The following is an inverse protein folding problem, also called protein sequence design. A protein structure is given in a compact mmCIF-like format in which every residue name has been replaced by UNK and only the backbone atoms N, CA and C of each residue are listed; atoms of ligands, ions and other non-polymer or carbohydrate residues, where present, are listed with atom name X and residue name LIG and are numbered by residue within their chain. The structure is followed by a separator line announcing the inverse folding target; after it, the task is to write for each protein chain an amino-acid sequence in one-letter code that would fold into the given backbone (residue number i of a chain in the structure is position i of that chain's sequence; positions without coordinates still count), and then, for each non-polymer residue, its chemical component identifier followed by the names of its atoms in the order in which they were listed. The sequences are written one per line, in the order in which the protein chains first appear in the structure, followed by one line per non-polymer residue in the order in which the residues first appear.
data_IF_126108069531
#
_entry.id   IF_126108069531
#
_cell.length_a   1.000
_cell.length_b   1.000
_cell.length_c   1.000
_cell.angle_alpha   90.00
_cell.angle_beta   90.00
_cell.angle_gamma   90.00
#
_symmetry.space_group_name_H-M   'P 1'
#
loop_
_entity.id
_entity.type
_entity.pdbx_description
1 polymer ?
#
# COMPACT_ATOMS: atom_id res chain seq x y z
N UNK A 1 -15.34 19.97 -55.46
CA UNK A 1 -16.85 20.40 -55.53
C UNK A 1 -17.33 19.17 -54.36
N UNK A 2 -17.25 19.65 -53.49
CA UNK A 2 -18.09 19.43 -52.22
C UNK A 2 -18.29 20.16 -51.25
N UNK A 3 -19.67 20.67 -50.16
CA UNK A 3 -20.91 20.64 -50.53
C UNK A 3 -21.46 21.65 -49.30
N UNK A 4 -22.38 22.49 -49.97
CA UNK A 4 -22.94 23.66 -49.02
C UNK A 4 -24.18 22.92 -48.37
N UNK A 5 -24.23 22.84 -47.05
CA UNK A 5 -25.39 22.31 -45.85
C UNK A 5 -24.53 23.32 -44.30
N UNK A 6 -25.12 24.60 -44.42
CA UNK A 6 -26.88 24.53 -43.36
C UNK A 6 -26.44 25.34 -42.09
N UNK A 7 -27.06 26.64 -41.99
CA UNK A 7 -27.09 27.24 -41.05
C UNK A 7 -28.29 27.24 -40.34
N UNK A 8 -28.08 26.67 -38.58
CA UNK A 8 -29.36 26.55 -37.99
C UNK A 8 -29.27 27.62 -36.96
N UNK A 9 -30.19 28.75 -36.95
CA UNK A 9 -30.20 29.91 -36.41
C UNK A 9 -31.13 29.65 -34.71
N UNK A 10 -30.84 29.55 -33.88
CA UNK A 10 -31.57 29.45 -32.56
C UNK A 10 -31.47 30.43 -32.06
N UNK A 11 -32.64 31.41 -32.24
CA UNK A 11 -32.94 33.11 -31.75
C UNK A 11 -33.14 32.50 -30.25
N UNK A 12 -32.23 32.91 -28.99
CA UNK A 12 -32.27 33.15 -27.96
C UNK A 12 -31.54 33.32 -26.89
N UNK A 13 -29.70 32.97 -27.36
CA UNK A 13 -28.77 33.67 -27.11
C UNK A 13 -27.98 34.23 -27.82
N UNK A 14 -27.53 35.13 -27.78
CA UNK A 14 -26.43 35.65 -28.93
C UNK A 14 -25.63 35.46 -29.24
N UNK A 15 -25.03 34.22 -28.84
CA UNK A 15 -24.10 33.19 -29.11
C UNK A 15 -23.63 32.24 -30.36
N UNK A 16 -22.93 32.91 -31.18
CA UNK A 16 -21.92 32.72 -32.50
C UNK A 16 -20.92 31.68 -31.87
N UNK A 17 -21.53 30.48 -31.75
CA UNK A 17 -19.90 29.26 -31.96
C UNK A 17 -19.53 29.07 -33.08
N UNK A 18 -18.15 29.29 -33.34
CA UNK A 18 -17.10 29.00 -34.07
C UNK A 18 -16.30 27.89 -33.66
N UNK A 19 -16.26 26.54 -34.11
CA UNK A 19 -15.45 25.61 -33.99
C UNK A 19 -14.33 25.47 -34.94
N UNK A 20 -13.39 25.87 -34.68
CA UNK A 20 -12.02 25.58 -35.27
C UNK A 20 -11.52 24.49 -34.79
N UNK A 21 -11.18 23.32 -35.78
CA UNK A 21 -10.17 21.95 -35.36
C UNK A 21 -9.19 22.57 -36.20
N UNK A 22 -7.99 23.12 -35.06
CA UNK A 22 -6.74 23.14 -35.65
C UNK A 22 -5.82 22.18 -35.36
N UNK A 23 -4.67 21.43 -36.47
CA UNK A 23 -3.86 20.60 -35.86
C UNK A 23 -2.00 21.99 -35.90
N UNK A 24 -1.38 21.52 -34.92
CA UNK A 24 0.19 21.81 -34.64
C UNK A 24 -0.11 23.40 -33.75
N UNK A 25 0.46 22.73 -32.66
CA UNK A 25 1.69 23.83 -32.46
C UNK A 25 1.98 24.97 -31.76
N UNK A 26 2.60 25.30 -30.90
CA UNK A 26 2.49 26.51 -30.43
C UNK A 26 1.48 27.64 -29.43
N UNK A 27 1.82 28.19 -28.42
CA UNK A 27 1.05 28.39 -27.54
C UNK A 27 0.39 30.05 -27.44
N UNK A 28 -0.82 30.84 -27.06
CA UNK A 28 -0.92 32.05 -27.15
C UNK A 28 -2.05 31.93 -25.44
N UNK A 29 -0.83 32.87 -25.12
CA UNK A 29 -1.64 33.13 -23.82
C UNK A 29 -2.69 34.59 -23.81
N UNK A 30 -4.11 34.22 -23.26
CA UNK A 30 -4.99 35.59 -23.38
C UNK A 30 -4.76 36.06 -22.01
N UNK A 31 -4.65 37.56 -21.64
CA UNK A 31 -5.07 38.04 -20.26
C UNK A 31 -6.89 37.78 -20.34
N UNK A 32 -7.53 37.55 -19.36
CA UNK A 32 -8.70 37.72 -18.47
C UNK A 32 -8.66 38.73 -17.62
N UNK A 33 -9.32 40.12 -18.51
CA UNK A 33 -10.21 41.01 -17.33
C UNK A 33 -11.23 40.65 -16.98
N UNK A 34 -10.99 40.88 -15.40
CA UNK A 34 -12.25 40.44 -14.66
C UNK A 34 -12.34 41.76 -14.39
N UNK A 35 -13.64 42.63 -15.08
CA UNK A 35 -14.78 44.04 -14.33
C UNK A 35 -15.16 43.44 -13.17
N UNK A 36 -15.01 43.72 -12.17
CA UNK A 36 -15.74 44.19 -10.90
C UNK A 36 -16.78 45.45 -10.93
N UNK A 37 -17.90 44.99 -11.24
CA UNK A 37 -19.19 45.81 -10.68
C UNK A 37 -19.18 46.82 -9.41
N UNK A 38 -20.48 47.71 -9.53
CA UNK A 38 -19.53 48.67 -8.59
C UNK A 38 -21.40 48.90 -7.10
N UNK A 39 -20.39 48.65 -6.04
CA UNK A 39 -20.89 49.07 -4.85
C UNK A 39 -20.09 50.06 -3.89
N UNK A 40 -19.35 50.71 -4.37
CA UNK A 40 -18.74 51.58 -3.60
C UNK A 40 -19.17 53.76 -3.54
N UNK A 41 -20.47 53.62 -3.15
CA UNK A 41 -21.04 55.42 -3.61
C UNK A 41 -21.92 55.11 -2.25
N UNK A 42 -21.55 54.98 -0.67
CA UNK A 42 -22.15 55.74 0.09
C UNK A 42 -21.31 55.67 1.16
N UNK A 43 -19.69 56.66 1.00
CA UNK A 43 -19.54 57.23 2.60
C UNK A 43 -18.23 58.15 1.67
N UNK A 44 -18.87 58.95 1.14
CA UNK A 44 -18.22 60.48 0.71
C UNK A 44 -18.06 61.87 1.26
N UNK A 45 -17.54 61.48 2.90
CA UNK A 45 -17.42 62.68 3.25
C UNK A 45 -16.42 62.98 4.35
N UNK A 46 -15.13 63.66 3.74
CA UNK A 46 -14.13 64.77 4.41
C UNK A 46 -13.11 64.42 3.83
N UNK A 47 -12.95 65.82 3.57
CA UNK A 47 -10.94 65.91 3.15
C UNK A 47 -11.29 66.13 1.71
N UNK A 48 -11.52 67.53 1.43
CA UNK A 48 -10.92 68.36 -0.11
C UNK A 48 -9.45 68.09 -0.30
N UNK A 49 -8.92 67.20 -0.96
CA UNK A 49 -7.56 67.59 -1.59
C UNK A 49 -7.62 67.28 -2.66
N UNK A 50 -7.14 68.73 -3.32
CA UNK A 50 -6.91 68.61 -4.94
C UNK A 50 -5.72 68.16 -5.35
N UNK A 51 -6.11 67.39 -6.86
CA UNK A 51 -5.10 66.61 -8.20
C UNK A 51 -3.84 66.84 -8.07
N UNK A 52 -2.95 65.61 -8.15
CA UNK A 52 -2.39 65.33 -9.47
C UNK A 52 -1.69 63.81 -9.52
N UNK A 53 -1.49 63.28 -10.45
CA UNK A 53 -0.43 62.05 -10.63
C UNK A 53 -0.94 60.65 -10.26
N UNK A 54 -1.29 60.11 -11.21
CA UNK A 54 -1.32 58.34 -11.57
C UNK A 54 0.31 57.82 -11.35
N UNK A 55 0.43 57.65 -9.99
CA UNK A 55 1.42 56.79 -9.72
C UNK A 55 1.15 55.20 -10.44
N UNK A 56 1.89 55.21 -11.64
CA UNK A 56 2.31 53.61 -12.30
C UNK A 56 2.75 53.22 -10.87
N UNK A 57 2.67 52.19 -10.21
CA UNK A 57 3.34 51.42 -9.78
C UNK A 57 4.27 50.65 -10.83
N UNK A 58 5.43 50.42 -11.19
CA UNK A 58 6.20 49.74 -11.93
C UNK A 58 6.72 49.03 -10.84
N UNK A 59 5.51 47.64 -11.44
CA UNK A 59 6.56 46.25 -10.41
C UNK A 59 7.75 46.06 -11.33
N UNK A 60 8.73 46.75 -11.17
CA UNK A 60 10.08 45.70 -11.68
C UNK A 60 9.98 44.84 -11.21
N UNK A 61 10.38 43.81 -11.92
CA UNK A 61 10.29 41.95 -11.62
C UNK A 61 11.98 42.45 -10.97
N UNK A 62 11.96 42.44 -9.77
CA UNK A 62 13.60 43.00 -9.11
C UNK A 62 14.36 41.22 -9.67
N UNK A 63 15.00 41.07 -10.38
CA UNK A 63 15.04 39.76 -10.68
C UNK A 63 16.40 38.93 -9.71
N UNK A 64 15.15 37.52 -9.69
CA UNK A 64 15.66 36.75 -8.50
C UNK A 64 17.07 36.41 -9.17
N UNK A 65 17.74 36.78 -8.43
CA UNK A 65 19.56 37.18 -8.63
C UNK A 65 19.67 36.14 -9.55
N UNK A 66 20.42 36.14 -10.35
CA UNK A 66 21.16 34.69 -11.10
C UNK A 66 21.75 33.93 -10.08
N UNK A 67 21.97 34.12 -8.69
CA UNK A 67 22.76 33.50 -8.02
C UNK A 67 21.86 33.17 -7.07
N UNK A 68 20.23 33.49 -7.01
CA UNK A 68 19.63 32.51 -6.58
C UNK A 68 19.46 31.87 -6.41
N UNK A 69 18.90 31.86 -8.27
CA UNK A 69 18.60 30.38 -9.39
C UNK A 69 19.55 29.40 -9.12
N UNK A 70 21.45 29.82 -9.27
CA UNK A 70 22.19 28.69 -9.14
C UNK A 70 21.89 28.38 -8.02
N UNK A 71 21.75 29.05 -6.39
CA UNK A 71 21.57 28.16 -5.40
C UNK A 71 20.61 27.26 -5.53
N UNK A 72 19.27 27.57 -5.71
CA UNK A 72 18.17 27.03 -5.98
C UNK A 72 18.85 24.93 -6.77
N UNK A 73 19.49 25.85 -7.97
CA UNK A 73 19.75 24.76 -8.65
C UNK A 73 20.88 23.64 -8.19
N UNK A 74 21.61 24.32 -7.25
CA UNK A 74 22.78 23.23 -6.32
C UNK A 74 22.09 22.81 -5.49
N UNK A 75 21.28 23.29 -4.82
CA UNK A 75 19.95 22.85 -3.36
C UNK A 75 19.43 21.68 -4.44
N UNK A 76 18.63 21.62 -5.63
CA UNK A 76 17.89 20.62 -5.71
C UNK A 76 19.05 19.61 -6.30
N UNK A 77 20.36 19.91 -7.05
CA UNK A 77 21.31 18.82 -7.64
C UNK A 77 21.59 17.84 -6.13
N UNK A 78 21.94 18.54 -5.10
CA UNK A 78 21.94 17.83 -3.79
C UNK A 78 20.90 17.30 -3.18
N UNK A 79 19.52 17.42 -3.70
CA UNK A 79 18.27 17.04 -3.49
C UNK A 79 18.23 15.05 -3.98
N UNK A 80 19.17 15.40 -5.13
CA UNK A 80 18.94 14.09 -6.02
C UNK A 80 20.23 13.13 -5.73
N UNK A 81 21.01 13.29 -5.28
CA UNK A 81 22.33 12.73 -4.82
C UNK A 81 22.36 11.55 -3.24
N UNK A 82 20.45 11.64 -2.70
CA UNK A 82 20.12 10.62 -1.48
C UNK A 82 19.90 9.26 -1.39
N UNK A 83 20.30 8.72 -2.43
CA UNK A 83 19.76 7.13 -3.30
C UNK A 83 20.90 6.41 -3.51
N UNK A 84 22.54 6.38 -3.00
CA UNK A 84 23.23 5.34 -3.50
C UNK A 84 22.45 3.95 -2.59
N UNK A 85 22.24 3.11 -3.46
CA UNK A 85 22.02 1.38 -2.69
C UNK A 85 22.88 0.95 -2.91
N UNK A 86 23.44 -0.03 -1.92
CA UNK A 86 24.77 -0.98 -2.55
C UNK A 86 24.06 -2.28 -3.22
N UNK A 87 24.34 -2.44 -4.64
CA UNK A 87 24.25 -3.57 -5.58
C UNK A 87 24.84 -4.39 -4.92
N UNK A 88 24.48 -5.64 -4.16
CA UNK A 88 24.94 -7.17 -4.32
C UNK A 88 24.34 -7.56 -5.03
N UNK A 89 25.44 -8.72 -5.34
CA UNK A 89 25.13 -9.97 -6.48
C UNK A 89 25.78 -11.04 -5.63
N UNK A 90 24.76 -11.92 -5.76
CA UNK A 90 24.93 -13.47 -5.05
C UNK A 90 25.84 -14.10 -5.34
N UNK A 91 26.67 -14.59 -4.16
CA UNK A 91 27.99 -15.43 -4.65
C UNK A 91 28.01 -17.02 -5.64
N UNK A 92 26.10 -17.16 -5.22
CA UNK A 92 26.23 -18.94 -5.41
C UNK A 92 25.74 -19.76 -4.20
N UNK A 93 27.47 -19.51 -3.36
CA UNK A 93 27.65 -20.01 -2.10
C UNK A 93 26.80 -20.64 -0.97
N UNK A 94 26.22 -21.01 -0.66
CA UNK A 94 25.26 -21.42 0.66
C UNK A 94 26.18 -21.25 2.12
N UNK A 95 25.78 -20.63 2.93
CA UNK A 95 26.34 -21.27 4.48
C UNK A 95 24.60 -20.88 5.14
N UNK A 96 25.25 -21.60 5.92
CA UNK A 96 24.15 -21.30 7.97
C UNK A 96 25.16 -20.90 8.77
N UNK A 97 24.28 -19.80 9.60
CA UNK A 97 24.27 -18.81 10.60
C UNK A 97 23.67 -19.36 11.92
N UNK A 98 23.55 -19.51 13.16
CA UNK A 98 22.64 -19.84 13.80
C UNK A 98 22.91 -18.02 14.78
N UNK A 99 21.94 -17.53 15.20
CA UNK A 99 21.63 -16.25 15.31
C UNK A 99 20.99 -16.31 16.88
N UNK A 100 21.93 -15.99 17.72
CA UNK A 100 21.47 -16.26 19.63
C UNK A 100 20.68 -15.10 19.74
N UNK A 101 19.43 -14.94 19.74
CA UNK A 101 18.23 -14.14 20.21
C UNK A 101 17.63 -14.08 21.29
N UNK A 102 17.18 -13.15 22.24
CA UNK A 102 16.64 -12.96 23.18
C UNK A 102 15.17 -13.48 23.13
N UNK A 103 14.46 -13.20 24.30
CA UNK A 103 12.84 -13.91 24.06
C UNK A 103 12.20 -13.18 23.02
N UNK A 104 11.57 -13.54 22.44
CA UNK A 104 10.04 -12.31 21.90
C UNK A 104 9.00 -13.33 21.93
N UNK A 105 7.70 -12.82 21.52
CA UNK A 105 6.77 -12.91 21.07
C UNK A 105 5.80 -12.56 19.63
N UNK A 106 6.45 -11.38 18.97
CA UNK A 106 6.47 -11.01 17.77
C UNK A 106 7.28 -10.97 17.41
N UNK A 107 7.03 -11.40 15.73
CA UNK A 107 8.25 -10.83 14.43
C UNK A 107 7.88 -10.29 13.67
N UNK A 108 9.03 -9.42 13.13
CA UNK A 108 8.80 -8.51 12.08
C UNK A 108 9.92 -9.07 10.87
N UNK A 109 9.40 -9.48 9.83
CA UNK A 109 10.36 -9.46 8.61
C UNK A 109 10.65 -8.89 7.37
N UNK A 110 11.66 -8.56 7.09
CA UNK A 110 11.86 -7.35 6.36
C UNK A 110 12.66 -7.73 5.23
N UNK A 111 12.20 -7.87 3.86
CA UNK A 111 12.85 -8.18 2.30
C UNK A 111 12.51 -9.69 1.72
N UNK A 112 13.52 -9.60 1.09
CA UNK A 112 13.30 -11.58 0.05
C UNK A 112 12.92 -12.73 0.61
N UNK A 113 12.22 -12.97 1.78
CA UNK A 113 12.65 -14.00 2.92
C UNK A 113 12.07 -15.00 2.77
N UNK A 114 12.63 -16.26 2.59
CA UNK A 114 11.83 -17.69 2.97
C UNK A 114 11.46 -18.37 4.19
N UNK A 115 10.41 -17.82 4.72
CA UNK A 115 10.65 -18.18 6.59
C UNK A 115 9.25 -19.60 6.90
N UNK A 116 10.29 -20.27 7.65
CA UNK A 116 9.71 -21.61 8.18
C UNK A 116 9.54 -21.26 9.83
N UNK A 117 8.08 -21.41 10.25
CA UNK A 117 8.27 -21.39 11.43
C UNK A 117 7.56 -22.87 12.06
N UNK A 118 8.11 -23.02 13.50
CA UNK A 118 8.17 -24.34 14.34
C UNK A 118 7.55 -23.91 15.52
N UNK A 119 6.22 -23.96 16.16
CA UNK A 119 5.79 -24.54 17.17
C UNK A 119 6.25 -25.54 17.80
N UNK A 120 7.59 -25.13 18.97
CA UNK A 120 8.26 -25.84 19.84
C UNK A 120 9.69 -24.80 20.73
N UNK A 121 9.93 -25.86 21.57
CA UNK A 121 10.83 -25.09 22.51
C UNK A 121 11.82 -24.15 21.84
N UNK A 122 12.22 -22.79 22.19
CA UNK A 122 12.96 -22.24 21.71
C UNK A 122 14.17 -22.49 21.16
N UNK A 123 14.95 -22.23 20.01
CA UNK A 123 16.13 -22.21 19.89
C UNK A 123 16.96 -21.18 19.18
N UNK A 124 17.87 -21.02 18.98
CA UNK A 124 18.43 -20.00 18.41
C UNK A 124 18.04 -19.79 16.55
N UNK A 125 17.76 -18.85 15.89
CA UNK A 125 17.07 -18.38 15.10
C UNK A 125 18.31 -19.11 13.65
N UNK A 126 18.00 -19.69 12.62
CA UNK A 126 18.78 -20.44 12.17
C UNK A 126 18.77 -19.73 10.73
N UNK A 127 19.61 -19.43 9.97
CA UNK A 127 19.64 -18.58 8.71
C UNK A 127 20.70 -19.06 7.63
N UNK A 128 20.09 -19.45 6.50
CA UNK A 128 20.61 -20.32 5.23
C UNK A 128 21.10 -18.77 4.49
N UNK A 129 21.66 -18.55 3.98
CA UNK A 129 22.08 -17.26 2.95
C UNK A 129 23.20 -17.90 1.69
N UNK A 130 23.47 -17.08 0.57
CA UNK A 130 24.98 -16.84 0.32
C UNK A 130 26.22 -16.03 1.83
N UNK A 131 26.98 -16.42 1.39
CA UNK A 131 27.91 -15.97 2.19
C UNK A 131 28.10 -14.58 1.90
N UNK A 132 28.12 -14.01 1.15
CA UNK A 132 28.61 -12.58 0.71
C UNK A 132 26.91 -11.57 0.87
N UNK A 133 25.74 -12.67 1.22
CA UNK A 133 24.53 -12.39 1.36
C UNK A 133 24.02 -12.18 3.02
N UNK A 134 24.68 -12.89 3.72
CA UNK A 134 24.90 -13.41 4.54
C UNK A 134 25.14 -12.41 5.69
N UNK A 135 25.70 -11.55 5.80
CA UNK A 135 26.48 -10.09 6.55
C UNK A 135 25.43 -8.80 5.99
N UNK A 136 24.14 -8.84 5.35
CA UNK A 136 23.10 -8.18 4.97
C UNK A 136 21.99 -8.82 5.75
N UNK A 137 21.94 -9.94 6.47
CA UNK A 137 20.65 -10.50 6.59
C UNK A 137 20.52 -9.99 8.46
N UNK A 138 20.10 -9.30 9.29
CA UNK A 138 20.31 -8.15 10.39
C UNK A 138 19.37 -9.03 10.98
N UNK A 139 19.36 -9.63 11.83
CA UNK A 139 18.49 -10.43 13.18
C UNK A 139 19.29 -9.40 14.75
N UNK A 140 18.15 -8.89 14.92
CA UNK A 140 18.08 -8.44 16.60
C UNK A 140 16.89 -8.49 17.40
N UNK A 141 16.98 -8.57 18.72
CA UNK A 141 15.33 -8.55 19.17
C UNK A 141 15.57 -7.34 19.80
N UNK A 142 14.13 -6.34 19.84
CA UNK A 142 14.00 -4.54 20.13
C UNK A 142 12.22 -5.01 20.99
N UNK A 143 12.80 -4.89 21.95
CA UNK A 143 11.31 -5.18 23.33
C UNK A 143 11.17 -6.26 23.31
N UNK A 144 9.97 -7.02 22.71
CA UNK A 144 9.38 -8.41 22.80
C UNK A 144 9.22 -8.45 20.83
N UNK A 145 10.04 -8.03 20.22
CA UNK A 145 9.87 -8.36 18.83
C UNK A 145 11.06 -8.73 18.16
N UNK A 146 10.76 -10.19 18.02
CA UNK A 146 12.40 -10.54 16.56
C UNK A 146 12.29 -9.44 15.87
N UNK A 147 13.45 -8.80 15.17
CA UNK A 147 13.34 -8.21 13.80
C UNK A 147 14.43 -8.90 12.93
N UNK A 148 13.90 -9.37 11.31
CA UNK A 148 14.94 -10.20 10.74
C UNK A 148 15.00 -9.34 9.56
N UNK A 149 15.73 -8.59 8.83
CA UNK A 149 15.82 -7.82 7.69
C UNK A 149 16.75 -7.51 6.59
N UNK A 150 16.56 -7.56 5.84
CA UNK A 150 18.05 -6.88 5.14
C UNK A 150 18.60 -5.34 5.76
N UNK A 151 19.45 -5.54 5.67
CA UNK A 151 20.19 -4.26 5.79
C UNK A 151 19.59 -2.99 5.07
N UNK A 152 19.58 -1.58 5.63
CA UNK A 152 18.54 -0.68 4.83
C UNK A 152 19.86 0.11 3.80
N UNK A 153 19.08 0.51 2.31
CA UNK A 153 20.45 1.00 1.11
C UNK A 153 20.69 -0.19 0.50
N UNK A 154 20.42 -1.60 0.88
CA UNK A 154 20.76 -3.24 0.09
C UNK A 154 20.37 -3.07 -1.35
N UNK A 155 20.68 -2.98 -2.10
CA UNK A 155 19.93 -4.32 -3.43
C UNK A 155 20.58 -5.42 -3.66
N UNK A 156 20.05 -6.74 -3.50
CA UNK A 156 20.08 -7.83 -4.06
C UNK A 156 19.70 -7.86 -5.00
N UNK A 157 20.80 -8.51 -5.90
CA UNK A 157 20.53 -8.94 -7.12
C UNK A 157 20.85 -10.37 -7.43
N UNK A 158 20.26 -11.24 -8.61
CA UNK A 158 20.97 -12.56 -9.01
C UNK A 158 21.39 -13.78 -7.75
N UNK A 159 20.97 -13.73 -6.09
CA UNK A 159 20.76 -14.28 -5.08
C UNK A 159 19.88 -15.89 -5.09
N UNK A 160 20.30 -16.80 -4.71
CA UNK A 160 19.56 -17.94 -4.00
C UNK A 160 18.46 -17.28 -2.52
N UNK A 161 17.26 -17.92 -2.27
CA UNK A 161 16.60 -17.75 -1.82
C UNK A 161 17.56 -18.06 -0.02
N UNK A 162 16.37 -17.13 0.61
CA UNK A 162 17.08 -16.59 1.47
C UNK A 162 16.24 -17.12 2.40
N UNK A 163 16.60 -18.23 3.80
CA UNK A 163 15.89 -19.32 4.38
C UNK A 163 16.05 -18.90 5.92
N UNK A 164 14.88 -18.55 6.43
CA UNK A 164 15.29 -18.24 7.54
C UNK A 164 13.93 -19.54 8.69
N UNK A 165 14.79 -19.90 9.40
CA UNK A 165 13.77 -20.96 10.36
C UNK A 165 14.07 -20.41 12.24
N UNK A 166 12.40 -20.28 12.42
CA UNK A 166 11.96 -19.45 13.50
C UNK A 166 11.54 -20.58 14.28
N UNK A 167 11.97 -21.12 15.44
CA UNK A 167 11.36 -21.90 16.57
C UNK A 167 11.19 -21.35 17.28
N UNK A 168 9.60 -21.20 18.12
CA UNK A 168 9.71 -20.33 19.36
C UNK A 168 7.90 -21.48 19.73
N UNK A 169 7.91 -21.11 21.31
CA UNK A 169 6.74 -21.90 22.13
C UNK A 169 5.85 -21.25 22.18
N UNK A 170 5.54 -19.58 21.19
CA UNK A 170 4.51 -19.32 20.83
C UNK A 170 4.12 -18.27 19.84
N UNK A 171 3.29 -18.25 18.89
CA UNK A 171 3.28 -17.45 17.80
C UNK A 171 1.98 -16.46 18.29
N UNK A 172 2.35 -14.97 18.14
CA UNK A 172 0.83 -14.43 18.87
C UNK A 172 0.50 -13.80 17.15
N UNK A 173 1.86 -12.35 17.11
CA UNK A 173 1.60 -11.43 15.77
C UNK A 173 2.75 -11.77 15.03
N UNK A 174 2.93 -11.74 13.66
CA UNK A 174 3.88 -12.09 12.65
C UNK A 174 3.75 -10.37 11.52
N UNK A 175 4.04 -9.56 11.02
CA UNK A 175 4.74 -8.55 9.96
C UNK A 175 5.09 -9.02 9.12
N UNK A 176 4.89 -9.20 8.10
CA UNK A 176 5.73 -9.44 7.20
C UNK A 176 5.78 -8.28 5.72
N UNK A 177 6.80 -7.76 6.08
CA UNK A 177 6.99 -6.21 4.63
C UNK A 177 8.00 -6.48 3.49
N UNK A 178 7.94 -7.02 2.47
CA UNK A 178 8.23 -7.49 1.17
C UNK A 178 7.61 -8.76 0.53
N UNK A 179 8.68 -9.59 -0.32
CA UNK A 179 8.43 -10.79 -0.93
C UNK A 179 8.98 -12.27 -0.15
N UNK A 180 8.29 -13.18 -0.78
CA UNK A 180 8.97 -14.49 -0.68
C UNK A 180 7.63 -15.08 -0.09
N UNK A 181 8.02 -15.94 1.52
CA UNK A 181 7.08 -17.04 2.09
C UNK A 181 7.10 -17.45 3.19
N UNK A 182 5.76 -17.02 4.19
CA UNK A 182 5.64 -17.93 5.44
C UNK A 182 5.17 -19.19 5.52
N UNK A 183 6.30 -19.83 6.11
CA UNK A 183 5.26 -21.52 6.12
C UNK A 183 5.40 -22.09 7.66
N UNK A 184 4.26 -22.79 8.24
CA UNK A 184 4.69 -23.67 8.79
C UNK A 184 3.87 -25.08 8.54
N UNK A 185 4.91 -26.34 8.86
CA UNK A 185 4.99 -27.57 8.49
C UNK A 185 3.89 -28.06 9.41
N UNK A 186 3.75 -27.75 10.89
CA UNK A 186 2.81 -27.89 11.88
C UNK A 186 2.01 -27.21 12.37
N UNK A 187 0.48 -27.82 13.22
CA UNK A 187 -0.74 -27.14 13.25
C UNK A 187 0.24 -25.62 14.25
N UNK A 188 -0.16 -24.87 14.12
CA UNK A 188 0.10 -23.34 14.93
C UNK A 188 -0.71 -23.13 16.36
N UNK A 189 -0.50 -23.60 17.44
CA UNK A 189 -1.81 -23.14 18.20
C UNK A 189 -1.70 -21.80 19.06
N UNK A 190 -2.55 -20.92 19.09
CA UNK A 190 -2.50 -19.59 20.00
C UNK A 190 -4.03 -19.41 20.32
N UNK A 191 -4.26 -18.17 21.62
CA UNK A 191 -4.87 -17.77 21.48
C UNK A 191 -5.42 -16.78 20.53
N UNK A 192 -4.29 -15.53 20.46
CA UNK A 192 -4.54 -14.90 19.05
C UNK A 192 -3.11 -14.92 18.09
N UNK A 193 -3.79 -15.48 16.87
CA UNK A 193 -2.55 -15.74 15.93
C UNK A 193 -3.06 -14.03 14.53
N UNK A 194 -1.99 -13.66 14.67
CA UNK A 194 -2.28 -12.05 13.60
C UNK A 194 -1.15 -12.25 12.95
N UNK A 195 -1.37 -12.29 11.86
CA UNK A 195 -0.29 -12.01 10.34
C UNK A 195 -0.79 -10.74 9.25
N UNK A 196 0.16 -10.14 9.11
CA UNK A 196 -0.10 -9.38 8.22
C UNK A 196 1.23 -9.00 7.40
N UNK A 197 0.61 -8.58 6.13
CA UNK A 197 1.05 -8.56 4.84
C UNK A 197 1.88 -7.31 3.88
N UNK A 198 2.63 -6.74 3.99
CA UNK A 198 2.75 -5.43 3.22
C UNK A 198 3.58 -5.43 2.13
N UNK A 199 3.18 -5.85 1.25
CA UNK A 199 4.14 -5.98 0.31
C UNK A 199 3.50 -7.51 -0.86
N UNK A 200 4.44 -8.20 -1.48
CA UNK A 200 3.71 -9.56 -2.15
C UNK A 200 4.43 -11.09 -1.53
N UNK A 201 4.49 -11.10 -0.13
CA UNK A 201 4.59 -12.57 -0.10
C UNK A 201 3.43 -13.45 0.23
N UNK A 202 3.66 -14.99 -0.03
CA UNK A 202 2.64 -15.52 0.40
C UNK A 202 2.82 -16.33 1.55
N UNK A 203 1.56 -17.11 1.95
CA UNK A 203 1.55 -17.86 3.35
C UNK A 203 0.81 -19.02 3.17
N UNK A 204 1.27 -20.25 3.94
CA UNK A 204 0.80 -21.43 3.85
C UNK A 204 0.92 -21.96 5.56
N UNK A 205 -0.58 -22.03 5.92
CA UNK A 205 -0.62 -22.32 7.51
C UNK A 205 -1.46 -23.00 8.21
N UNK A 206 -1.37 -23.70 8.77
CA UNK A 206 -2.47 -24.66 9.58
C UNK A 206 -2.40 -23.88 11.14
N UNK A 207 -3.57 -23.54 11.42
CA UNK A 207 -3.79 -23.18 12.45
C UNK A 207 -5.04 -23.69 13.53
N UNK A 208 -4.94 -23.74 14.67
CA UNK A 208 -5.96 -23.91 15.97
C UNK A 208 -5.99 -22.76 16.87
N UNK A 209 -6.54 -21.65 17.08
CA UNK A 209 -6.69 -20.52 17.26
C UNK A 209 -7.81 -20.13 17.81
N UNK A 210 -8.54 -19.38 19.22
CA UNK A 210 -9.67 -18.89 19.61
C UNK A 210 -9.89 -17.24 18.41
N UNK A 211 -9.02 -16.26 18.19
CA UNK A 211 -8.83 -15.40 17.36
C UNK A 211 -7.89 -16.00 16.77
N UNK A 212 -7.93 -15.38 15.04
CA UNK A 212 -7.39 -15.66 13.99
C UNK A 212 -7.27 -13.91 12.85
N UNK A 213 -6.60 -13.12 13.19
CA UNK A 213 -6.52 -11.70 12.43
C UNK A 213 -5.14 -12.03 11.11
N UNK A 214 -6.00 -11.74 9.81
CA UNK A 214 -5.08 -12.05 8.80
C UNK A 214 -5.49 -10.54 7.74
N UNK A 215 -4.11 -9.86 7.70
CA UNK A 215 -4.32 -8.51 7.21
C UNK A 215 -3.26 -8.70 5.56
N UNK A 216 -3.90 -8.42 4.47
CA UNK A 216 -2.87 -8.23 2.92
C UNK A 216 -3.43 -7.15 2.86
N UNK A 217 -2.07 -6.51 2.68
CA UNK A 217 -1.98 -4.91 2.17
C UNK A 217 -1.14 -5.05 0.95
N UNK A 218 -1.50 -5.18 -0.41
CA UNK A 218 -0.56 -5.29 -1.88
C UNK A 218 -1.10 -6.52 -2.55
N UNK A 219 -0.61 -7.54 -2.66
CA UNK A 219 -0.89 -8.76 -3.74
C UNK A 219 -0.11 -9.98 -3.62
N UNK A 220 0.01 -9.95 -1.63
CA UNK A 220 0.62 -11.48 -1.96
C UNK A 220 -0.86 -12.53 -1.20
N UNK A 221 -0.57 -13.74 -1.67
CA UNK A 221 -1.61 -15.03 -1.01
C UNK A 221 -1.56 -15.58 0.04
N UNK A 222 -2.62 -15.99 1.03
CA UNK A 222 -2.51 -16.40 2.35
C UNK A 222 -3.41 -18.03 1.59
N UNK A 223 -2.96 -19.36 2.08
CA UNK A 223 -3.52 -20.36 1.84
C UNK A 223 -3.73 -20.71 3.66
N UNK A 224 -4.73 -20.84 4.06
CA UNK A 224 -4.99 -21.21 5.93
C UNK A 224 -5.39 -22.46 5.90
N UNK A 225 -5.72 -23.07 7.28
CA UNK A 225 -6.30 -24.40 7.56
C UNK A 225 -6.50 -24.48 8.79
N UNK A 226 -7.67 -25.48 9.41
CA UNK A 226 -7.65 -25.99 10.74
C UNK A 226 -8.67 -25.11 11.29
N UNK A 227 -8.94 -24.83 12.44
CA UNK A 227 -10.10 -24.25 13.14
C UNK A 227 -9.62 -22.72 14.07
N UNK A 228 -10.62 -22.06 14.07
CA UNK A 228 -10.56 -20.99 14.25
C UNK A 228 -12.11 -20.57 15.31
N UNK A 229 -12.66 -19.79 16.59
CA UNK A 229 -13.55 -19.06 17.18
C UNK A 229 -14.04 -17.82 16.37
N UNK A 230 -13.03 -16.71 16.48
CA UNK A 230 -13.26 -15.76 15.49
C UNK A 230 -12.31 -15.47 14.51
N UNK A 231 -12.59 -14.80 13.34
CA UNK A 231 -11.92 -14.73 12.54
C UNK A 231 -12.35 -13.48 11.72
N UNK A 232 -10.91 -12.47 11.73
CA UNK A 232 -11.30 -10.91 10.49
C UNK A 232 -9.86 -11.34 9.56
N UNK A 233 -10.21 -10.79 8.60
CA UNK A 233 -9.61 -10.50 7.66
C UNK A 233 -10.09 -9.24 6.95
N UNK A 234 -8.53 -8.63 6.33
CA UNK A 234 -8.60 -7.43 5.93
C UNK A 234 -8.04 -7.48 4.46
N UNK A 235 -8.77 -7.06 2.92
CA UNK A 235 -7.85 -7.76 1.75
C UNK A 235 -7.81 -5.64 1.06
N UNK A 236 -6.74 -4.93 1.37
CA UNK A 236 -6.26 -3.85 0.72
C UNK A 236 -5.42 -4.00 -0.07
N UNK A 237 -6.22 -4.53 -1.49
CA UNK A 237 -5.47 -4.27 -2.53
C UNK A 237 -5.95 -5.80 -3.59
N UNK A 238 -5.11 -6.30 -4.10
CA UNK A 238 -5.31 -7.92 -4.96
C UNK A 238 -5.34 -8.88 -4.83
N UNK A 239 -4.41 -9.13 -3.46
CA UNK A 239 -3.94 -10.61 -2.82
C UNK A 239 -4.95 -11.32 -2.21
N UNK A 240 -5.10 -12.92 -2.42
CA UNK A 240 -6.00 -13.41 -2.10
C UNK A 240 -5.87 -14.20 -0.72
N UNK A 241 -6.93 -14.73 -0.27
CA UNK A 241 -6.94 -15.24 1.21
C UNK A 241 -8.04 -16.87 1.18
N UNK A 242 -7.28 -17.98 0.62
CA UNK A 242 -7.93 -19.32 0.53
C UNK A 242 -8.12 -19.92 1.92
N UNK A 243 -9.13 -19.64 3.23
CA UNK A 243 -8.79 -20.08 4.09
C UNK A 243 -10.57 -21.43 3.89
N UNK A 244 -10.25 -21.96 2.65
CA UNK A 244 -11.72 -22.67 2.69
C UNK A 244 -11.36 -24.03 3.51
N UNK A 245 -10.20 -24.13 4.09
CA UNK A 245 -9.47 -25.37 4.97
C UNK A 245 -10.04 -24.91 6.67
N UNK A 246 -9.91 -23.67 6.34
CA UNK A 246 -9.93 -23.21 8.19
C UNK A 246 -11.33 -23.06 8.64
N UNK A 247 -12.55 -24.01 9.20
CA UNK A 247 -13.52 -23.86 9.89
C UNK A 247 -13.21 -22.78 11.50
N UNK A 248 -14.33 -21.80 10.98
CA UNK A 248 -14.41 -20.82 11.54
C UNK A 248 -15.91 -20.38 12.05
N UNK A 249 -16.37 -20.51 13.69
CA UNK A 249 -17.45 -19.64 14.22
C UNK A 249 -18.13 -18.77 13.57
N UNK A 250 -17.25 -17.94 13.60
CA UNK A 250 -17.34 -15.92 12.84
C UNK A 250 -16.20 -15.46 11.93
N UNK A 251 -17.32 -14.96 11.06
CA UNK A 251 -16.14 -14.50 10.50
C UNK A 251 -16.52 -12.99 10.21
N UNK A 252 -15.06 -11.53 10.25
CA UNK A 252 -15.76 -10.74 10.02
C UNK A 252 -14.15 -10.52 8.91
N UNK A 253 -15.20 -10.03 7.50
CA UNK A 253 -14.38 -10.14 6.31
C UNK A 253 -14.52 -8.38 5.65
N UNK A 254 -13.28 -7.98 5.23
CA UNK A 254 -13.20 -6.48 4.52
C UNK A 254 -12.28 -6.49 3.22
N UNK A 255 -13.18 -6.19 2.32
CA UNK A 255 -11.97 -6.32 1.21
C UNK A 255 -12.09 -5.02 0.34
N UNK A 256 -10.83 -4.28 0.30
CA UNK A 256 -10.71 -2.66 -0.47
C UNK A 256 -10.34 -3.46 -1.61
N UNK A 257 -10.79 -3.12 -2.85
CA UNK A 257 -9.90 -3.25 -4.18
C UNK A 257 -10.44 -4.80 -4.60
N UNK A 258 -9.71 -5.65 -5.55
CA UNK A 258 -9.73 -6.49 -6.23
C UNK A 258 -9.52 -8.09 -5.80
N UNK A 259 -9.32 -8.30 -4.38
CA UNK A 259 -8.64 -9.65 -4.05
C UNK A 259 -10.21 -10.54 -3.92
N UNK A 260 -10.13 -11.70 -3.55
CA UNK A 260 -10.76 -12.79 -3.53
C UNK A 260 -10.24 -13.49 -2.01
N UNK A 261 -11.46 -13.33 -1.18
CA UNK A 261 -11.59 -14.11 0.22
C UNK A 261 -12.04 -15.73 0.15
N UNK A 262 -11.94 -17.04 0.34
CA UNK A 262 -12.33 -18.04 0.41
C UNK A 262 -12.43 -18.25 1.61
N UNK A 263 -13.70 -19.26 2.57
CA UNK A 263 -13.80 -19.72 3.72
C UNK A 263 -15.28 -20.29 4.26
N UNK A 264 -14.61 -20.85 5.60
CA UNK A 264 -15.57 -21.99 5.70
C UNK A 264 -16.49 -21.17 7.36
N UNK A 265 -17.37 -21.30 7.16
CA UNK A 265 -17.92 -20.38 8.51
C UNK A 265 -19.45 -20.85 8.64
N UNK A 266 -19.32 -21.06 10.30
CA UNK A 266 -20.74 -21.74 10.91
C UNK A 266 -21.42 -20.75 11.09
N UNK A 267 -21.60 -19.88 11.99
CA UNK A 267 -22.96 -19.17 12.61
C UNK A 267 -22.56 -17.81 11.84
N UNK A 268 -21.72 -16.29 12.05
CA UNK A 268 -22.03 -15.20 11.29
C UNK A 268 -20.63 -14.83 10.38
N UNK A 269 -21.38 -14.55 9.64
CA UNK A 269 -20.83 -13.62 8.44
C UNK A 269 -20.64 -12.07 8.39
N UNK A 270 -20.09 -11.61 8.57
CA UNK A 270 -19.74 -9.97 8.58
C UNK A 270 -18.73 -9.99 7.18
N UNK A 271 -19.81 -9.59 5.99
CA UNK A 271 -19.15 -9.18 4.67
C UNK A 271 -18.84 -7.70 4.02
N UNK A 272 -18.05 -7.02 4.10
CA UNK A 272 -18.03 -5.62 3.53
C UNK A 272 -16.74 -5.33 2.23
N UNK A 273 -17.63 -5.28 1.27
CA UNK A 273 -16.60 -4.80 -0.11
C UNK A 273 -16.47 -3.67 -0.64
N UNK A 274 -15.76 -3.00 -0.96
CA UNK A 274 -15.23 -1.94 -1.54
C UNK A 274 -14.17 -2.02 -2.60
N UNK A 275 -15.11 -2.15 -4.15
CA UNK A 275 -14.62 -2.19 -5.26
C UNK A 275 -15.02 -3.82 -5.69
N UNK A 276 -14.30 -4.19 -6.47
CA UNK A 276 -14.42 -5.58 -7.41
C UNK A 276 -14.08 -7.02 -6.79
N UNK A 277 -13.73 -7.24 -5.66
CA UNK A 277 -13.32 -8.44 -4.69
C UNK A 277 -14.05 -9.06 -5.04
N UNK A 278 -13.84 -10.26 -4.14
CA UNK A 278 -15.35 -11.33 -3.77
C UNK A 278 -14.94 -12.06 -2.90
N UNK A 279 -16.33 -12.42 -1.98
CA UNK A 279 -15.86 -13.15 -1.05
C UNK A 279 -16.41 -14.83 -1.26
N UNK A 280 -16.31 -15.63 -0.76
CA UNK A 280 -16.82 -17.07 -1.23
C UNK A 280 -16.90 -17.48 0.20
N UNK A 281 -18.17 -17.92 0.07
CA UNK A 281 -18.37 -19.28 1.93
C UNK A 281 -18.44 -20.56 1.41
N UNK A 282 -18.21 -21.74 2.43
CA UNK A 282 -18.84 -23.26 2.20
C UNK A 282 -19.96 -22.65 3.42
N UNK A 283 -20.49 -23.93 3.22
CA UNK A 283 -22.12 -24.31 4.01
C UNK A 283 -22.83 -22.78 4.20
N UNK A 284 -23.92 -23.18 5.44
CA UNK A 284 -25.46 -21.93 5.45
C UNK A 284 -24.79 -21.15 6.87
N UNK A 285 -23.92 -20.55 6.86
CA UNK A 285 -23.72 -19.55 8.49
C UNK A 285 -25.49 -19.54 8.86
N UNK A 286 -25.77 -19.45 10.02
CA UNK A 286 -26.82 -19.13 11.15
C UNK A 286 -27.18 -17.73 10.43
N UNK A 287 -26.33 -16.44 10.35
CA UNK A 287 -26.52 -14.75 10.03
C UNK A 287 -25.50 -14.91 8.97
N UNK A 288 -25.54 -14.00 7.67
CA UNK A 288 -25.17 -13.36 7.04
C UNK A 288 -25.19 -12.03 6.59
N UNK A 289 -24.91 -10.82 7.12
CA UNK A 289 -24.68 -9.47 7.21
C UNK A 289 -23.73 -9.13 5.40
N UNK A 290 -24.20 -8.76 4.82
CA UNK A 290 -23.46 -8.01 3.51
C UNK A 290 -23.62 -6.62 3.29
N UNK A 291 -22.30 -5.87 3.31
CA UNK A 291 -22.51 -4.58 2.44
C UNK A 291 -21.07 -4.39 1.11
N UNK A 292 -21.63 -3.94 0.15
CA UNK A 292 -21.36 -4.23 -1.31
C UNK A 292 -20.77 -2.83 -1.75
N UNK A 293 -20.25 -1.77 -1.88
CA UNK A 293 -20.18 -1.12 -2.60
C UNK A 293 -18.81 -0.94 -4.10
N UNK A 294 -19.60 -1.26 -5.15
CA UNK A 294 -18.68 -1.61 -6.41
C UNK A 294 -19.55 -3.00 -6.93
N UNK A 295 -19.00 -3.66 -7.35
CA UNK A 295 -19.07 -4.93 -8.37
C UNK A 295 -18.61 -5.84 -7.98
N UNK A 296 -18.50 -6.24 -6.99
CA UNK A 296 -18.00 -7.27 -6.32
C UNK A 296 -19.37 -8.26 -5.35
N UNK A 297 -18.82 -9.68 -5.23
CA UNK A 297 -19.91 -10.29 -4.88
C UNK A 297 -19.47 -11.39 -3.62
N UNK A 298 -20.58 -11.41 -2.71
CA UNK A 298 -20.43 -12.60 -1.80
C UNK A 298 -21.37 -13.51 -2.50
N UNK A 299 -20.64 -15.45 -2.72
CA UNK A 299 -21.18 -15.93 -3.21
C UNK A 299 -21.29 -17.27 -1.76
N UNK A 300 -22.36 -18.40 -2.17
CA UNK A 300 -21.93 -19.63 -1.60
C UNK A 300 -21.63 -20.66 -2.65
N UNK A 301 -20.47 -21.48 -2.30
CA UNK A 301 -19.99 -22.41 -3.16
C UNK A 301 -21.08 -23.39 -3.32
#
# INVERSE_FOLDING_TARGET
MAELRGRQHDGRTGITKRIFKGALGVPFSFPVIIESHPLWLALKRSINMKLTTKQTIVITNSGLSVSLLLCLLVIFGLILSSCSRENVHGSGRMVTEERAVGRFEDITLEGPLQVHLEQDQRVPVVIEAEDNVMRFVETFVNGTTLHVKIRNNVNLKSFRPINVYVQNDEFRRIIFSGSGSLTANDTITSTLFSYEINGSADARLKLDANEVELIVNGSGDMEVEGRAGDYRAEINGSGDINAIGLQVENARIRISGSGEQRIWVLDLLDARITGSGNIRYKETPGTVNTSINGSGKVIKL
#
